data_IF_964750759401
#
_entry.id   IF_964750759401
#
_cell.length_a   1.000
_cell.length_b   1.000
_cell.length_c   1.000
_cell.angle_alpha   90.00
_cell.angle_beta   90.00
_cell.angle_gamma   90.00
#
_symmetry.space_group_name_H-M   'P 1'
#
loop_
_entity.id
_entity.type
_entity.pdbx_description
1 polymer ?
#
# COMPACT_ATOMS: atom_id res chain seq x y z
N UNK A 1 -30.51 44.72 -2.84
CA UNK A 1 -29.76 44.24 -1.97
C UNK A 1 -29.36 42.78 -2.37
N UNK A 2 -28.58 41.97 -3.60
CA UNK A 2 -28.23 40.72 -3.81
C UNK A 2 -26.78 39.92 -3.02
N UNK A 3 -27.27 38.83 -2.07
CA UNK A 3 -26.19 38.61 -1.31
C UNK A 3 -25.56 38.34 -2.01
N UNK A 4 -23.88 38.44 -2.27
CA UNK A 4 -23.06 37.93 -2.28
C UNK A 4 -22.53 36.14 -2.29
N UNK A 5 -23.17 35.27 -2.77
CA UNK A 5 -22.66 33.85 -2.22
C UNK A 5 -21.42 33.76 -2.23
N UNK A 6 -20.45 34.08 -1.25
CA UNK A 6 -18.64 33.80 -1.25
C UNK A 6 -18.98 32.03 -1.59
N UNK A 7 -18.25 31.89 -2.69
CA UNK A 7 -18.32 30.49 -2.95
C UNK A 7 -16.48 30.06 -2.81
N UNK A 8 -16.22 29.77 -1.05
CA UNK A 8 -15.16 29.33 -0.72
C UNK A 8 -14.78 28.15 -1.58
N UNK A 9 -13.66 27.95 -2.30
CA UNK A 9 -13.37 26.56 -2.88
C UNK A 9 -13.12 25.50 -1.97
N UNK A 10 -13.32 24.31 -2.09
CA UNK A 10 -13.05 23.22 -1.49
C UNK A 10 -12.02 23.09 -0.49
N UNK A 11 -10.50 23.72 -0.97
CA UNK A 11 -9.89 23.51 -0.45
C UNK A 11 -9.21 24.61 1.00
N UNK A 12 -10.18 25.73 0.71
CA UNK A 12 -10.29 26.69 1.69
C UNK A 12 -11.37 26.16 2.99
N UNK A 13 -12.07 25.50 2.32
CA UNK A 13 -13.37 25.12 3.23
C UNK A 13 -12.67 24.17 4.13
N UNK A 14 -11.95 23.15 4.06
CA UNK A 14 -11.05 22.22 4.18
C UNK A 14 -10.02 22.77 5.40
N UNK A 15 -9.51 23.76 4.62
CA UNK A 15 -8.39 24.68 5.76
C UNK A 15 -9.21 25.24 6.88
N UNK A 16 -10.30 25.89 6.39
CA UNK A 16 -11.01 26.84 7.25
C UNK A 16 -12.10 26.16 8.17
N UNK A 17 -13.01 25.83 7.70
CA UNK A 17 -14.07 25.18 8.03
C UNK A 17 -13.77 23.98 8.79
N UNK A 18 -12.57 22.85 8.43
CA UNK A 18 -12.38 21.60 9.31
C UNK A 18 -11.90 22.14 10.69
N UNK A 19 -10.64 23.39 10.28
CA UNK A 19 -10.10 23.44 11.75
C UNK A 19 -11.32 24.52 13.01
N UNK A 20 -12.28 24.86 12.45
CA UNK A 20 -13.15 25.92 12.98
C UNK A 20 -14.18 24.97 13.98
N UNK A 21 -14.62 24.12 12.82
CA UNK A 21 -15.56 23.12 13.33
C UNK A 21 -14.64 22.11 14.96
N UNK A 22 -13.92 21.47 14.27
CA UNK A 22 -13.23 20.48 15.21
C UNK A 22 -12.88 21.57 16.34
N UNK A 23 -12.67 22.86 16.28
CA UNK A 23 -11.71 23.79 17.36
C UNK A 23 -13.60 23.92 18.57
N UNK A 24 -14.17 24.20 18.13
CA UNK A 24 -15.43 24.55 18.80
C UNK A 24 -15.55 23.30 19.62
N UNK A 25 -16.12 21.97 19.25
CA UNK A 25 -16.96 21.12 19.72
C UNK A 25 -15.65 20.53 20.66
N UNK A 26 -14.55 20.91 21.00
CA UNK A 26 -13.87 19.84 21.68
C UNK A 26 -13.09 21.11 22.76
N UNK A 27 -12.94 22.11 22.28
CA UNK A 27 -12.25 23.05 23.38
C UNK A 27 -12.61 23.12 24.82
N UNK A 28 -13.13 22.61 25.05
CA UNK A 28 -14.05 22.32 26.49
C UNK A 28 -12.88 21.16 27.10
N UNK A 29 -12.40 19.93 26.34
CA UNK A 29 -12.00 18.92 26.62
C UNK A 29 -10.49 18.77 26.58
N UNK A 30 -9.85 19.14 25.86
CA UNK A 30 -8.55 18.71 25.86
C UNK A 30 -7.55 20.31 25.29
N UNK A 31 -7.96 21.29 25.71
CA UNK A 31 -6.85 22.17 25.87
C UNK A 31 -5.74 22.75 24.87
N UNK A 32 -4.96 22.49 25.96
CA UNK A 32 -3.27 22.85 25.12
C UNK A 32 -3.01 21.93 23.95
N UNK A 33 -3.23 20.51 24.15
CA UNK A 33 -2.99 19.30 23.37
C UNK A 33 -3.60 20.17 22.01
N UNK A 34 -4.99 20.04 21.58
CA UNK A 34 -5.30 20.26 20.20
C UNK A 34 -4.81 21.13 19.65
N UNK A 35 -4.35 22.16 20.48
CA UNK A 35 -3.66 23.73 19.51
C UNK A 35 -2.54 22.99 19.29
N UNK A 36 -2.04 22.42 19.53
CA UNK A 36 -0.20 22.18 19.28
C UNK A 36 -1.07 20.92 17.78
N UNK A 37 -2.25 20.19 18.18
CA UNK A 37 -1.99 19.37 16.90
C UNK A 37 -3.10 20.53 15.58
N UNK A 38 -3.27 21.62 15.82
CA UNK A 38 -3.73 22.58 14.94
C UNK A 38 -2.59 23.42 14.17
N UNK A 39 -1.57 23.39 14.83
CA UNK A 39 -0.68 24.12 14.87
C UNK A 39 1.14 23.87 13.93
N UNK A 40 0.72 21.85 14.44
CA UNK A 40 1.83 21.42 13.63
C UNK A 40 0.56 19.71 12.89
N UNK A 41 0.95 20.12 11.78
CA UNK A 41 0.60 18.61 10.95
C UNK A 41 1.06 17.50 11.36
N UNK A 42 2.47 17.56 11.47
CA UNK A 42 2.89 16.28 11.72
C UNK A 42 2.34 15.71 13.74
N UNK A 43 1.72 16.52 13.92
CA UNK A 43 1.52 16.18 15.80
C UNK A 43 -0.06 15.94 15.56
N UNK A 44 -0.87 15.40 14.77
CA UNK A 44 -1.96 15.82 14.68
C UNK A 44 -2.67 14.04 15.00
N UNK A 45 -1.76 13.01 14.85
CA UNK A 45 -2.13 11.83 15.34
C UNK A 45 -1.47 11.56 16.88
N UNK A 46 -0.97 12.12 17.17
CA UNK A 46 -0.41 11.91 18.35
C UNK A 46 -0.32 12.78 19.64
N UNK A 47 -1.08 12.08 21.10
CA UNK A 47 -1.44 12.67 22.15
C UNK A 47 0.39 12.41 22.77
N UNK A 48 0.75 13.97 22.93
CA UNK A 48 2.27 14.09 22.90
C UNK A 48 2.83 13.32 23.85
N UNK A 49 2.03 12.45 24.59
CA UNK A 49 2.65 12.14 25.68
C UNK A 49 2.42 10.24 25.38
N UNK A 50 1.50 9.90 25.21
CA UNK A 50 1.33 8.38 24.35
C UNK A 50 2.11 8.04 22.95
N UNK A 51 2.39 9.50 22.36
CA UNK A 51 3.55 9.49 21.40
C UNK A 51 4.97 9.30 22.01
N UNK A 52 5.43 9.96 23.33
CA UNK A 52 6.45 10.21 23.93
C UNK A 52 6.94 8.88 24.42
N UNK A 53 5.89 7.79 25.10
CA UNK A 53 6.06 6.96 25.24
C UNK A 53 5.96 5.60 24.28
N UNK A 54 5.39 5.56 23.63
CA UNK A 54 5.46 4.64 22.62
C UNK A 54 6.42 4.96 22.01
N UNK A 55 7.24 5.98 21.36
CA UNK A 55 8.79 6.33 20.98
C UNK A 55 9.18 5.69 21.75
N UNK A 56 9.59 5.92 23.12
CA UNK A 56 10.11 5.25 24.19
C UNK A 56 10.37 3.68 24.08
N UNK A 57 9.01 3.25 23.73
CA UNK A 57 8.68 1.74 23.92
C UNK A 57 9.13 1.11 22.65
N UNK A 58 9.11 1.57 21.46
CA UNK A 58 10.17 1.58 20.67
C UNK A 58 11.78 1.81 19.98
N UNK A 59 11.77 3.05 20.94
CA UNK A 59 13.21 2.83 21.27
C UNK A 59 13.64 1.68 22.50
N UNK A 60 13.25 1.26 22.89
CA UNK A 60 13.29 -0.14 24.10
C UNK A 60 13.39 -1.36 23.52
N UNK A 61 12.13 -1.89 22.77
CA UNK A 61 12.49 -2.79 21.85
C UNK A 61 13.15 -2.38 20.47
N UNK A 62 14.70 -2.39 20.45
CA UNK A 62 15.84 -2.83 19.43
C UNK A 62 14.50 -3.51 18.58
N UNK A 63 13.90 -3.30 17.35
CA UNK A 63 13.51 -4.06 15.86
C UNK A 63 14.81 -3.57 14.97
N UNK A 64 15.21 -5.38 15.28
CA UNK A 64 15.96 -5.56 14.06
C UNK A 64 15.39 -6.48 12.98
N UNK A 65 15.52 -5.51 11.88
CA UNK A 65 15.09 -5.71 10.79
C UNK A 65 15.26 -7.71 10.42
N UNK A 66 14.74 -8.48 9.95
CA UNK A 66 15.09 -9.53 9.52
C UNK A 66 15.96 -9.60 8.15
N UNK A 67 15.70 -8.22 7.45
CA UNK A 67 16.07 -7.90 6.06
C UNK A 67 16.96 -7.31 6.00
N UNK A 68 18.10 -7.18 5.54
CA UNK A 68 19.39 -5.90 5.49
C UNK A 68 19.37 -5.56 3.94
N UNK A 69 19.46 -4.15 3.80
CA UNK A 69 19.81 -3.74 2.51
C UNK A 69 21.08 -3.90 2.16
N UNK A 70 20.89 -5.01 0.96
CA UNK A 70 22.37 -5.08 -0.22
C UNK A 70 22.84 -4.10 -1.21
N UNK A 71 21.61 -3.86 -1.96
CA UNK A 71 21.65 -2.91 -3.08
C UNK A 71 20.95 -2.09 -3.52
N UNK A 72 20.68 -0.95 -4.06
CA UNK A 72 19.96 -0.09 -5.05
C UNK A 72 20.52 0.88 -5.82
N UNK A 73 19.68 0.94 -6.70
CA UNK A 73 19.25 1.95 -7.82
C UNK A 73 18.26 2.97 -7.98
N UNK A 74 18.57 4.43 -9.02
CA UNK A 74 17.40 5.23 -8.70
C UNK A 74 16.73 4.90 -10.66
N UNK A 75 15.90 4.62 -10.48
CA UNK A 75 15.28 5.19 -11.99
C UNK A 75 15.00 6.45 -12.24
N UNK A 76 15.02 6.71 -13.98
CA UNK A 76 15.25 8.16 -14.36
C UNK A 76 13.96 8.91 -13.89
N UNK A 77 12.92 8.75 -13.57
CA UNK A 77 11.44 8.83 -13.55
C UNK A 77 10.70 8.58 -11.73
N UNK A 78 10.17 9.82 -11.24
CA UNK A 78 9.02 8.54 -10.47
C UNK A 78 8.42 7.30 -10.35
N UNK A 79 8.41 6.44 -10.20
CA UNK A 79 7.81 5.23 -9.46
C UNK A 79 6.37 5.07 -9.52
N UNK A 80 5.86 4.97 -10.17
CA UNK A 80 4.13 4.67 -9.98
C UNK A 80 3.82 3.55 -10.02
N UNK A 81 4.70 2.24 -10.21
CA UNK A 81 4.40 0.37 -10.48
C UNK A 81 5.25 -0.06 -10.24
N UNK A 82 6.09 -0.90 -9.24
CA UNK A 82 6.71 -2.22 -9.06
C UNK A 82 6.18 -3.44 -9.32
N UNK A 83 5.83 -4.38 -10.36
CA UNK A 83 6.07 -5.85 -10.33
C UNK A 83 7.43 -6.42 -10.49
N UNK A 84 7.13 -8.01 -11.09
CA UNK A 84 8.05 -8.97 -11.12
C UNK A 84 7.68 -9.78 -12.74
N UNK A 85 8.41 -10.02 -13.27
CA UNK A 85 8.26 -10.96 -14.58
C UNK A 85 9.31 -12.22 -14.08
N UNK A 86 9.26 -12.97 -13.95
CA UNK A 86 10.16 -13.91 -13.93
C UNK A 86 11.17 -13.64 -12.70
N UNK A 87 12.55 -13.04 -13.26
CA UNK A 87 13.70 -12.93 -11.94
C UNK A 87 13.78 -11.28 -12.48
N UNK A 88 13.01 -10.88 -13.24
CA UNK A 88 12.89 -9.66 -13.59
C UNK A 88 12.57 -8.34 -12.67
N UNK A 89 12.81 -7.23 -12.49
CA UNK A 89 12.17 -6.19 -11.56
C UNK A 89 11.41 -5.37 -12.82
N UNK A 90 9.64 -5.38 -13.11
CA UNK A 90 9.57 -4.26 -13.77
C UNK A 90 9.32 -3.04 -12.84
N UNK A 91 8.98 -1.83 -13.59
CA UNK A 91 9.38 -0.48 -12.56
C UNK A 91 8.22 0.30 -14.02
N UNK A 92 7.32 0.46 -13.43
CA UNK A 92 6.22 1.43 -13.85
C UNK A 92 6.60 3.19 -14.00
N UNK A 93 6.63 4.01 -14.41
CA UNK A 93 6.71 5.76 -14.36
C UNK A 93 5.44 5.85 -15.32
N UNK A 94 5.58 7.39 -14.98
CA UNK A 94 4.07 8.07 -15.05
C UNK A 94 3.86 7.53 -17.00
N UNK A 95 5.06 7.57 -17.55
CA UNK A 95 4.79 7.39 -19.22
C UNK A 95 5.82 6.23 -19.70
N UNK A 96 6.43 5.17 -18.72
CA UNK A 96 7.59 4.41 -19.17
C UNK A 96 7.03 2.73 -18.26
N UNK A 97 7.83 1.85 -19.15
CA UNK A 97 7.70 0.40 -18.13
C UNK A 97 9.15 0.45 -18.36
N UNK A 98 10.18 -0.78 -17.42
CA UNK A 98 11.36 -0.49 -17.64
C UNK A 98 11.27 -2.00 -16.54
N UNK A 99 12.81 -2.68 -17.55
CA UNK A 99 12.81 -3.60 -17.03
C UNK A 99 14.12 -3.96 -16.26
N UNK A 100 14.71 -4.19 -14.69
CA UNK A 100 15.52 -4.69 -14.70
C UNK A 100 16.31 -5.71 -14.29
N UNK A 101 17.04 -6.14 -14.22
CA UNK A 101 17.54 -7.22 -13.43
C UNK A 101 18.12 -7.30 -11.87
N UNK A 102 17.95 -7.96 -11.60
CA UNK A 102 18.12 -7.70 -10.08
C UNK A 102 19.12 -7.01 -9.28
N UNK A 103 20.34 -6.91 -10.01
CA UNK A 103 21.43 -6.21 -9.97
C UNK A 103 21.23 -4.43 -10.25
N UNK A 104 20.14 -4.13 -10.92
CA UNK A 104 19.80 -2.95 -11.64
C UNK A 104 20.33 -2.74 -12.81
N UNK A 105 20.58 -3.35 -13.29
CA UNK A 105 21.30 -3.02 -14.94
C UNK A 105 19.98 -3.06 -15.75
N UNK A 106 19.74 -2.38 -16.71
CA UNK A 106 18.72 -2.41 -17.81
C UNK A 106 18.72 -3.08 -18.17
N UNK A 107 17.47 -4.14 -18.69
CA UNK A 107 16.96 -5.24 -19.83
C UNK A 107 15.96 -4.78 -21.14
N UNK A 108 15.56 -3.80 -20.80
CA UNK A 108 15.11 -3.55 -21.69
C UNK A 108 13.73 -2.31 -21.33
N UNK A 109 13.09 -1.53 -22.03
CA UNK A 109 12.13 -0.68 -21.75
C UNK A 109 10.94 -0.37 -23.02
N UNK A 110 9.69 0.57 -22.67
CA UNK A 110 9.15 0.71 -23.85
C UNK A 110 7.94 1.68 -23.59
N UNK A 111 7.68 2.60 -23.76
CA UNK A 111 6.97 3.95 -23.76
C UNK A 111 5.18 3.88 -23.40
N UNK A 112 4.78 3.57 -22.61
CA UNK A 112 3.36 4.10 -22.59
C UNK A 112 2.54 5.29 -22.81
N UNK A 113 1.29 5.40 -22.39
CA UNK A 113 0.81 6.96 -22.81
C UNK A 113 0.79 7.25 -21.39
N UNK A 114 1.34 8.34 -21.00
CA UNK A 114 1.05 9.49 -19.59
C UNK A 114 -0.15 8.97 -18.48
N UNK A 115 -0.12 8.67 -17.24
CA UNK A 115 -0.88 8.45 -16.43
C UNK A 115 -0.54 6.78 -15.82
N UNK A 116 0.17 6.48 -16.05
CA UNK A 116 -0.03 5.02 -15.65
C UNK A 116 -0.01 4.78 -13.99
N UNK A 117 -0.66 4.35 -13.40
CA UNK A 117 -0.64 4.07 -12.16
C UNK A 117 -0.46 2.79 -11.70
N UNK A 118 -0.57 1.74 -12.55
CA UNK A 118 -0.24 0.67 -11.64
C UNK A 118 0.23 -0.84 -12.86
N UNK A 119 0.63 -1.71 -12.30
CA UNK A 119 1.09 -2.84 -13.45
C UNK A 119 0.90 -4.06 -12.83
N UNK A 120 0.33 -5.24 -13.77
CA UNK A 120 0.52 -6.69 -13.04
C UNK A 120 0.96 -7.55 -14.44
N UNK A 121 1.67 -8.40 -13.81
CA UNK A 121 1.76 -9.43 -14.92
C UNK A 121 1.02 -10.77 -14.78
N UNK A 122 0.47 -10.84 -16.13
CA UNK A 122 -0.13 -12.40 -16.07
C UNK A 122 -0.08 -13.15 -17.48
N UNK A 123 0.29 -14.22 -17.63
CA UNK A 123 0.49 -14.92 -18.67
C UNK A 123 1.29 -14.03 -19.71
N UNK A 124 2.62 -14.29 -19.36
CA UNK A 124 3.31 -12.97 -20.30
C UNK A 124 2.68 -11.61 -20.61
N UNK A 125 1.70 -11.10 -20.50
CA UNK A 125 1.38 -9.94 -20.53
C UNK A 125 1.50 -8.73 -19.58
N UNK A 126 1.61 -7.22 -19.96
CA UNK A 126 1.74 -6.83 -18.76
C UNK A 126 0.01 -5.95 -19.17
N UNK A 127 -0.53 -5.70 -17.78
CA UNK A 127 -1.94 -4.99 -17.70
C UNK A 127 -1.92 -3.71 -17.17
N UNK A 128 -1.73 -2.70 -17.65
CA UNK A 128 -1.10 -1.17 -17.68
C UNK A 128 -2.34 -0.90 -17.27
N UNK A 129 -2.42 -0.21 -16.11
CA UNK A 129 -3.87 0.47 -15.54
C UNK A 129 -3.47 2.04 -15.15
N UNK A 130 -4.37 2.46 -15.95
CA UNK A 130 -4.52 3.91 -16.04
C UNK A 130 -5.72 4.56 -15.35
N UNK A 131 -6.36 5.80 -14.77
CA UNK A 131 -6.97 6.59 -13.91
C UNK A 131 -8.53 5.57 -14.26
N UNK A 132 -8.55 5.49 -15.92
CA UNK A 132 -10.08 5.43 -16.69
C UNK A 132 -9.81 4.93 -17.96
N UNK A 133 -9.23 3.78 -17.51
CA UNK A 133 -8.40 2.94 -18.62
C UNK A 133 -7.69 1.46 -18.05
N UNK A 134 -7.58 0.60 -18.88
CA UNK A 134 -6.48 -0.65 -19.12
C UNK A 134 -6.10 -0.67 -19.95
N UNK A 135 -5.11 -1.22 -20.30
CA UNK A 135 -4.24 -1.59 -21.97
C UNK A 135 -3.32 -2.42 -21.00
N UNK A 136 -3.61 -3.73 -22.74
CA UNK A 136 -2.77 -4.76 -22.11
C UNK A 136 -1.80 -4.51 -23.55
N UNK A 137 -0.71 -5.26 -23.57
CA UNK A 137 1.11 -5.38 -24.09
C UNK A 137 1.18 -6.81 -24.06
N UNK A 138 2.15 -6.99 -24.81
CA UNK A 138 2.61 -8.52 -24.73
C UNK A 138 3.38 -7.79 -24.56
N UNK A 139 5.10 -9.27 -23.98
CA UNK A 139 6.04 -9.10 -23.60
C UNK A 139 7.28 -7.70 -23.99
N UNK A 140 6.97 -7.77 -25.39
CA UNK A 140 8.03 -7.07 -26.54
C UNK A 140 7.41 -5.82 -26.21
N UNK A 141 6.36 -5.44 -25.21
CA UNK A 141 5.98 -3.81 -25.40
C UNK A 141 5.00 -3.71 -26.56
N UNK A 142 4.29 -4.16 -27.05
CA UNK A 142 3.07 -3.74 -27.93
C UNK A 142 2.00 -4.18 -27.89
N UNK A 143 1.00 -2.99 -27.99
CA UNK A 143 -0.09 -2.76 -27.29
C UNK A 143 -1.01 -3.56 -28.08
N UNK A 144 -1.54 -4.92 -27.21
CA UNK A 144 -2.91 -5.81 -27.73
C UNK A 144 -4.14 -5.28 -27.68
N UNK A 145 -4.54 -5.12 -26.56
CA UNK A 145 -5.89 -4.76 -26.27
C UNK A 145 -5.88 -3.68 -25.37
N UNK A 146 -7.12 -2.28 -25.63
CA UNK A 146 -7.59 -1.52 -24.85
C UNK A 146 -9.22 -1.46 -23.99
N UNK A 147 -8.92 -0.93 -22.49
CA UNK A 147 -10.58 -1.28 -22.16
C UNK A 147 -10.91 0.40 -21.64
N UNK A 148 -11.53 0.53 -21.91
CA UNK A 148 -12.51 1.34 -21.40
C UNK A 148 -12.72 1.19 -20.08
N UNK A 149 -12.99 2.53 -19.17
CA UNK A 149 -13.27 2.59 -17.77
C UNK A 149 -14.56 1.93 -17.45
N UNK A 150 -15.27 1.12 -16.39
CA UNK A 150 -16.60 1.27 -16.46
C UNK A 150 -17.59 1.97 -16.33
N UNK A 151 -17.10 3.06 -16.09
CA UNK A 151 -17.93 4.41 -15.94
C UNK A 151 -17.18 5.87 -16.16
N UNK A 152 -17.59 6.80 -16.44
CA UNK A 152 -17.27 8.63 -17.10
C UNK A 152 -16.24 8.84 -15.91
N UNK A 153 -16.61 8.59 -14.94
CA UNK A 153 -16.34 9.05 -13.50
C UNK A 153 -14.86 8.15 -12.93
N UNK A 154 -14.56 6.69 -13.80
CA UNK A 154 -14.31 6.10 -12.71
C UNK A 154 -12.52 6.69 -11.99
N UNK A 155 -11.68 6.42 -11.28
CA UNK A 155 -10.79 6.32 -11.09
C UNK A 155 -9.77 5.42 -10.12
N UNK A 156 -9.12 4.88 -11.02
CA UNK A 156 -8.84 3.52 -10.92
C UNK A 156 -7.04 3.67 -10.00
N UNK A 157 -6.88 2.97 -8.72
CA UNK A 157 -6.03 2.82 -8.21
C UNK A 157 -5.20 1.86 -8.26
N UNK A 158 -5.30 0.72 -8.28
CA UNK A 158 -4.55 -0.50 -8.56
C UNK A 158 -5.07 -1.67 -9.23
N UNK A 159 -4.80 -2.71 -9.42
CA UNK A 159 -5.40 -3.83 -10.34
C UNK A 159 -4.53 -5.22 -9.44
N UNK A 160 -4.87 -6.16 -9.92
CA UNK A 160 -4.39 -7.55 -9.68
C UNK A 160 -5.32 -8.52 -10.67
N UNK A 161 -4.98 -9.36 -11.38
CA UNK A 161 -4.61 -10.58 -12.15
C UNK A 161 -4.80 -12.13 -12.12
N UNK A 162 -5.53 -12.59 -12.15
CA UNK A 162 -5.89 -14.40 -11.90
C UNK A 162 -6.39 -14.63 -12.94
N UNK A 163 -6.92 -16.13 -13.01
CA UNK A 163 -7.40 -16.82 -14.42
C UNK A 163 -8.88 -16.52 -13.58
N UNK A 164 -9.72 -16.32 -12.95
CA UNK A 164 -10.87 -15.68 -12.47
C UNK A 164 -11.43 -14.37 -13.29
N UNK A 165 -10.42 -13.63 -13.26
CA UNK A 165 -10.04 -12.11 -13.86
C UNK A 165 -9.19 -11.24 -13.32
N UNK A 166 -9.71 -9.96 -13.70
CA UNK A 166 -9.21 -8.88 -13.19
C UNK A 166 -9.70 -8.17 -12.30
N UNK A 167 -9.00 -7.60 -11.05
CA UNK A 167 -10.12 -6.68 -9.72
C UNK A 167 -9.22 -5.61 -10.35
N UNK A 168 -10.00 -4.28 -10.06
CA UNK A 168 -9.57 -3.15 -9.98
C UNK A 168 -10.22 -2.26 -8.81
N UNK A 169 -9.77 -1.59 -8.10
CA UNK A 169 -9.98 -0.78 -7.30
C UNK A 169 -10.08 0.80 -7.70
N UNK A 170 -11.27 1.01 -7.43
CA UNK A 170 -12.14 2.69 -7.74
C UNK A 170 -12.53 3.47 -6.79
N UNK A 171 -11.56 4.28 -6.94
CA UNK A 171 -11.50 5.61 -5.73
C UNK A 171 -13.01 6.41 -6.04
N UNK A 172 -13.37 6.91 -7.01
CA UNK A 172 -14.17 7.33 -7.68
C UNK A 172 -15.82 6.49 -6.82
N UNK A 173 -15.93 5.46 -7.65
CA UNK A 173 -17.18 4.76 -7.42
C UNK A 173 -17.04 4.17 -5.88
N UNK A 174 -15.75 4.01 -5.28
CA UNK A 174 -15.69 3.41 -3.94
C UNK A 174 -16.00 1.77 -3.90
N UNK A 175 -15.27 1.31 -4.96
CA UNK A 175 -15.77 -0.34 -5.05
C UNK A 175 -14.65 -1.19 -5.63
N UNK A 176 -14.34 -2.36 -5.82
CA UNK A 176 -13.63 -3.05 -6.83
C UNK A 176 -13.97 -3.26 -7.74
N UNK A 177 -14.07 -2.99 -9.42
CA UNK A 177 -14.26 -3.63 -10.74
C UNK A 177 -13.78 -5.06 -11.12
N UNK A 178 -14.32 -5.90 -11.06
CA UNK A 178 -13.99 -6.95 -11.88
C UNK A 178 -14.38 -7.37 -13.57
N UNK A 179 -13.27 -7.28 -14.18
CA UNK A 179 -13.23 -7.49 -15.47
C UNK A 179 -13.12 -9.00 -15.97
N UNK A 180 -13.33 -9.90 -16.96
CA UNK A 180 -12.99 -11.05 -17.54
C UNK A 180 -11.29 -10.49 -18.56
N UNK A 181 -10.63 -11.62 -18.53
CA UNK A 181 -9.45 -11.20 -19.03
C UNK A 181 -9.93 -11.07 -20.51
N UNK A 182 -11.05 -11.08 -21.10
CA UNK A 182 -11.52 -10.52 -22.67
C UNK A 182 -11.73 -9.16 -22.35
N UNK A 183 -11.63 -8.14 -20.66
CA UNK A 183 -12.16 -6.67 -21.09
C UNK A 183 -13.42 -6.65 -20.59
N UNK A 184 -14.10 -7.63 -20.77
CA UNK A 184 -15.86 -7.63 -20.27
C UNK A 184 -15.81 -7.05 -18.65
N UNK A 185 -16.48 -6.02 -18.60
CA UNK A 185 -17.22 -6.44 -17.17
C UNK A 185 -17.59 -7.55 -16.57
N UNK A 186 -17.15 -8.10 -15.27
CA UNK A 186 -18.47 -9.14 -15.05
C UNK A 186 -19.51 -8.50 -13.92
N UNK A 187 -18.79 -7.56 -13.24
CA UNK A 187 -19.31 -7.71 -11.74
C UNK A 187 -18.67 -6.14 -11.25
N UNK A 188 -19.80 -5.46 -10.29
CA UNK A 188 -18.79 -4.22 -9.13
C UNK A 188 -18.99 -5.25 -7.55
N UNK A 189 -18.01 -5.30 -6.88
CA UNK A 189 -17.69 -5.75 -5.64
C UNK A 189 -17.60 -4.54 -4.53
N UNK A 190 -18.75 -4.86 -3.51
CA UNK A 190 -18.69 -3.73 -2.32
C UNK A 190 -18.54 -4.05 -1.17
N UNK A 191 -18.02 -3.42 -0.47
CA UNK A 191 -17.28 -3.57 1.16
C UNK A 191 -18.96 -3.38 1.87
N UNK A 192 -18.77 -4.71 2.51
CA UNK A 192 -20.31 -4.59 3.61
C UNK A 192 -20.19 -3.04 4.90
N UNK A 193 -18.49 -2.79 5.00
CA UNK A 193 -18.06 -2.31 5.93
C UNK A 193 -17.93 -0.38 4.96
N UNK A 194 -18.46 -0.54 3.80
CA UNK A 194 -18.12 0.77 2.75
C UNK A 194 -16.68 1.06 2.82
N UNK A 195 -16.20 1.22 1.53
CA UNK A 195 -15.20 1.64 1.28
C UNK A 195 -14.50 2.93 1.55
N UNK A 196 -13.71 3.47 2.64
CA UNK A 196 -13.22 4.88 2.92
C UNK A 196 -11.85 5.32 2.06
N UNK A 197 -11.19 5.79 1.21
CA UNK A 197 -10.70 5.72 0.28
C UNK A 197 -10.19 7.22 0.23
N UNK A 198 -9.54 7.74 1.34
CA UNK A 198 -9.26 9.29 1.59
C UNK A 198 -8.16 10.19 1.13
N UNK A 199 -7.16 9.21 0.28
CA UNK A 199 -5.78 9.34 -0.64
C UNK A 199 -5.88 8.93 -1.60
N UNK A 200 -6.52 8.40 -2.00
CA UNK A 200 -6.25 7.33 -3.39
C UNK A 200 -5.82 6.00 -3.46
N UNK A 201 -5.06 6.00 -2.47
CA UNK A 201 -4.36 4.75 -1.57
C UNK A 201 -5.63 3.81 -1.76
N UNK A 202 -5.57 2.48 -2.37
CA UNK A 202 -6.50 1.58 -2.27
C UNK A 202 -6.24 0.55 -3.24
N UNK A 203 -5.28 -0.67 -2.10
CA UNK A 203 -4.11 -1.92 -2.29
C UNK A 203 -5.24 -2.85 -2.55
N UNK A 204 -4.67 -3.93 -3.65
CA UNK A 204 -5.70 -4.52 -4.28
C UNK A 204 -4.19 -6.07 -4.84
N UNK A 205 -4.45 -7.17 -3.89
CA UNK A 205 -3.40 -8.14 -4.07
C UNK A 205 -4.76 -9.81 -4.40
N UNK A 206 -4.26 -10.84 -4.77
CA UNK A 206 -4.87 -11.92 -5.11
C UNK A 206 -4.13 -13.14 -4.22
N UNK A 207 -4.30 -13.99 -3.14
CA UNK A 207 -3.68 -15.03 -3.02
C UNK A 207 -4.51 -16.71 -2.49
N UNK A 208 -4.16 -17.67 -2.91
CA UNK A 208 -5.30 -18.59 -2.60
C UNK A 208 -6.50 -18.92 -3.30
N UNK A 209 -6.64 -18.15 -4.50
CA UNK A 209 -8.32 -18.06 -4.94
C UNK A 209 -8.89 -16.94 -3.77
N UNK A 210 -8.37 -16.23 -3.34
CA UNK A 210 -9.13 -14.67 -2.65
C UNK A 210 -8.57 -13.29 -2.85
N UNK A 211 -9.45 -12.86 -3.07
CA UNK A 211 -8.55 -11.20 -3.39
C UNK A 211 -8.74 -10.09 -2.05
N UNK A 212 -7.70 -10.13 -1.37
CA UNK A 212 -7.55 -8.77 -0.48
C UNK A 212 -7.21 -7.11 -0.51
N UNK A 213 -8.56 -6.63 -0.28
CA UNK A 213 -8.04 -5.20 -0.12
C UNK A 213 -8.31 -4.46 0.91
N UNK A 214 -7.49 -3.20 0.33
CA UNK A 214 -7.03 -2.25 1.81
C UNK A 214 -8.42 -1.60 1.61
N UNK A 215 -8.60 -1.07 3.10
CA UNK A 215 -9.70 -0.17 3.40
C UNK A 215 -8.81 0.87 4.18
N UNK A 216 -8.62 1.81 3.29
CA UNK A 216 -7.28 2.72 4.40
C UNK A 216 -8.15 3.58 5.45
N UNK A 217 -8.68 3.60 5.28
CA UNK A 217 -9.91 5.17 5.59
C UNK A 217 -10.34 4.17 7.06
N UNK A 218 -11.05 2.82 7.09
CA UNK A 218 -11.22 1.92 7.94
C UNK A 218 -9.76 1.40 8.65
N UNK A 219 -8.59 1.20 8.26
CA UNK A 219 -7.63 0.75 8.88
C UNK A 219 -8.06 -0.63 8.66
N UNK A 220 -8.01 -1.12 8.00
CA UNK A 220 -8.18 -2.54 7.38
C UNK A 220 -8.00 -3.13 6.43
N UNK A 221 -7.80 -4.66 6.18
CA UNK A 221 -7.85 -5.19 4.83
C UNK A 221 -8.76 -5.88 5.05
N UNK A 222 -9.54 -6.52 3.83
CA UNK A 222 -11.04 -7.12 3.43
C UNK A 222 -10.60 -8.43 2.61
N UNK A 223 -11.10 -9.49 2.74
CA UNK A 223 -10.68 -10.67 1.93
C UNK A 223 -12.02 -11.00 1.48
N UNK A 224 -11.95 -11.39 0.04
CA UNK A 224 -13.21 -11.59 -1.10
C UNK A 224 -13.00 -12.78 -1.66
N UNK A 225 -13.71 -13.80 -2.11
CA UNK A 225 -13.83 -14.36 -2.62
C UNK A 225 -13.78 -14.05 -4.21
N UNK A 226 -13.22 -14.77 -5.11
CA UNK A 226 -12.84 -14.58 -6.63
C UNK A 226 -14.29 -14.37 -7.01
N UNK A 227 -15.67 -14.46 -6.60
CA UNK A 227 -16.90 -14.16 -6.88
C UNK A 227 -17.63 -12.99 -6.71
N UNK A 228 -16.61 -12.52 -5.85
CA UNK A 228 -16.74 -10.80 -4.76
C UNK A 228 -17.50 -11.22 -3.96
N UNK A 229 -17.65 -12.52 -3.01
CA UNK A 229 -18.27 -12.60 -1.80
C UNK A 229 -17.40 -12.14 -0.58
N UNK A 230 -17.83 -11.87 0.42
CA UNK A 230 -17.33 -10.88 1.64
C UNK A 230 -16.78 -12.11 2.33
N UNK A 231 -15.62 -12.36 2.43
CA UNK A 231 -15.14 -13.52 3.71
C UNK A 231 -14.65 -12.85 5.09
N UNK A 232 -14.12 -11.72 5.06
CA UNK A 232 -13.47 -11.08 6.84
C UNK A 232 -12.80 -10.14 6.48
N UNK A 233 -12.38 -9.21 7.37
CA UNK A 233 -11.63 -8.51 7.51
C UNK A 233 -10.52 -8.70 8.85
N UNK A 234 -9.32 -8.13 8.55
CA UNK A 234 -8.34 -7.44 9.57
C UNK A 234 -7.80 -6.51 9.67
N UNK A 235 -7.09 -5.97 10.45
CA UNK A 235 -6.44 -4.58 11.03
C UNK A 235 -7.20 -3.68 11.56
N UNK A 236 -6.67 -2.78 12.86
CA UNK A 236 -7.55 -2.04 13.35
C UNK A 236 -6.45 -0.44 13.64
N UNK A 237 -6.85 0.60 13.78
CA UNK A 237 -6.31 1.94 13.50
C UNK A 237 -5.34 1.99 14.90
N UNK A 238 -4.80 2.17 14.79
CA UNK A 238 -3.51 2.15 16.21
C UNK A 238 -1.59 2.38 15.60
N UNK A 239 -1.20 2.15 16.44
CA UNK A 239 0.42 2.97 16.15
C UNK A 239 1.34 1.62 16.65
N UNK A 240 0.91 0.67 17.18
CA UNK A 240 1.10 -0.62 18.14
C UNK A 240 1.71 -1.39 16.55
N UNK A 241 2.27 -2.42 16.71
CA UNK A 241 2.69 -3.46 15.67
C UNK A 241 1.55 -4.50 15.47
N UNK A 242 1.09 -4.76 13.78
CA UNK A 242 -0.01 -5.24 13.60
C UNK A 242 -1.24 -3.98 13.73
N UNK A 243 -1.10 -3.14 13.96
CA UNK A 243 -2.29 -1.81 13.86
C UNK A 243 -2.05 -0.90 12.38
N UNK A 244 -2.76 -0.36 11.93
CA UNK A 244 -2.59 0.81 10.75
C UNK A 244 -2.49 2.10 11.28
N UNK A 245 -1.43 2.86 11.22
CA UNK A 245 -0.69 4.11 11.44
C UNK A 245 -2.14 5.24 10.69
N UNK A 246 -1.66 6.57 11.43
CA UNK A 246 -2.63 7.58 10.68
C UNK A 246 -4.33 7.54 10.10
N UNK A 247 -4.20 8.06 8.57
CA UNK A 247 -5.72 7.95 8.70
C UNK A 247 -5.92 7.38 7.40
N UNK A 248 -5.06 6.85 6.60
CA UNK A 248 -5.18 6.38 5.18
C UNK A 248 -4.19 4.72 5.35
N UNK A 249 -4.22 4.16 6.00
CA UNK A 249 -3.15 2.92 6.28
C UNK A 249 -4.31 1.69 5.80
N UNK A 250 -3.73 0.46 5.62
CA UNK A 250 -2.40 0.32 4.91
C UNK A 250 -2.91 0.86 3.15
N UNK A 251 -1.75 1.48 2.60
CA UNK A 251 -1.27 1.96 1.79
C UNK A 251 -1.15 1.11 -0.02
N UNK A 252 -0.35 0.22 0.60
CA UNK A 252 -0.28 -1.08 -0.72
C UNK A 252 -0.26 -2.44 0.23
N UNK A 253 -0.48 -3.54 -0.69
CA UNK A 253 -0.52 -5.06 0.38
C UNK A 253 -0.40 -5.48 -1.19
N UNK A 254 0.45 -6.80 -0.94
CA UNK A 254 0.70 -7.52 -1.97
C UNK A 254 0.52 -8.72 -0.80
N UNK A 255 0.51 -10.01 -2.00
CA UNK A 255 0.73 -11.31 -1.16
C UNK A 255 1.71 -11.79 -1.94
N UNK A 256 2.52 -12.93 -1.18
CA UNK A 256 3.92 -13.63 -1.01
C UNK A 256 3.40 -15.16 -1.76
N UNK A 257 4.39 -15.67 -2.37
CA UNK A 257 4.45 -17.60 -2.73
C UNK A 257 4.30 -18.29 -1.24
N UNK A 258 4.95 -17.69 -0.19
CA UNK A 258 4.21 -18.35 1.06
C UNK A 258 3.02 -18.33 1.63
N UNK A 259 2.07 -17.53 0.94
CA UNK A 259 0.58 -17.26 1.33
C UNK A 259 0.40 -16.26 2.54
N UNK A 260 1.28 -15.66 2.63
CA UNK A 260 1.22 -14.46 3.44
C UNK A 260 1.17 -13.45 2.80
N UNK A 261 0.99 -12.39 3.92
CA UNK A 261 0.50 -10.74 2.91
C UNK A 261 0.80 -9.84 3.58
N UNK A 262 1.77 -9.04 2.59
CA UNK A 262 2.62 -7.54 3.30
C UNK A 262 1.86 -6.77 2.95
N UNK A 263 2.08 -5.56 3.83
CA UNK A 263 1.31 -4.07 3.79
C UNK A 263 2.31 -3.07 4.16
N UNK A 264 2.07 -1.80 3.39
CA UNK A 264 3.00 -0.96 3.51
C UNK A 264 2.18 0.46 3.65
N UNK A 265 2.99 0.77 5.02
CA UNK A 265 2.14 2.19 5.48
C UNK A 265 2.71 3.24 5.13
N UNK A 266 2.24 4.45 5.30
CA UNK A 266 2.73 5.76 5.21
C UNK A 266 2.73 6.63 6.02
N UNK A 267 3.58 7.69 6.90
CA UNK A 267 3.98 8.57 7.58
C UNK A 267 4.35 7.90 8.82
N UNK A 268 3.85 6.58 9.06
CA UNK A 268 4.99 5.97 9.89
C UNK A 268 5.52 4.93 8.49
N UNK A 269 6.18 4.98 8.31
CA UNK A 269 6.80 4.20 6.56
C UNK A 269 7.22 2.74 7.38
N UNK A 270 6.06 1.71 7.59
CA UNK A 270 6.96 0.11 7.69
C UNK A 270 6.15 -0.93 6.54
N UNK A 271 6.64 -2.00 6.17
CA UNK A 271 6.29 -3.19 6.08
C UNK A 271 6.46 -4.12 6.52
N UNK A 272 5.17 -4.82 6.90
CA UNK A 272 4.71 -5.54 8.05
C UNK A 272 3.80 -6.78 7.19
N UNK A 273 4.31 -8.65 8.05
CA UNK A 273 3.90 -9.36 7.49
C UNK A 273 2.77 -9.78 7.94
N UNK A 274 1.45 -10.75 7.45
CA UNK A 274 0.26 -10.71 8.05
C UNK A 274 -0.03 -12.38 7.34
N UNK A 275 -0.07 -13.40 8.04
CA UNK A 275 -0.92 -14.66 7.54
C UNK A 275 -2.36 -14.03 6.70
N UNK A 276 -2.81 -15.31 5.72
CA UNK A 276 -4.05 -15.01 5.05
C UNK A 276 -5.00 -14.80 6.05
N UNK A 277 -5.35 -15.14 7.01
CA UNK A 277 -6.28 -15.38 8.11
C UNK A 277 -6.22 -13.99 8.86
N UNK A 278 -5.01 -12.89 8.30
CA UNK A 278 -5.19 -11.83 9.25
C UNK A 278 -4.36 -11.85 10.26
N UNK A 279 -3.53 -12.82 10.81
CA UNK A 279 -3.31 -13.41 12.11
C UNK A 279 -1.46 -11.88 12.00
N UNK A 280 -1.07 -10.89 12.58
CA UNK A 280 0.06 -10.57 12.77
C UNK A 280 1.40 -11.29 13.16
N UNK A 281 2.31 -11.57 12.01
CA UNK A 281 3.44 -12.12 12.13
C UNK A 281 4.56 -11.27 12.69
N UNK A 282 5.12 -10.33 11.95
CA UNK A 282 6.12 -9.31 12.37
C UNK A 282 6.40 -7.99 11.31
N UNK A 283 6.82 -7.17 11.98
CA UNK A 283 7.37 -6.17 11.09
C UNK A 283 8.58 -6.08 10.32
N UNK A 284 8.70 -6.22 8.95
CA UNK A 284 10.08 -6.37 8.21
C UNK A 284 11.46 -5.45 8.20
N UNK A 285 10.13 -4.35 7.99
CA UNK A 285 11.39 -2.92 7.63
C UNK A 285 10.31 -1.60 8.39
N UNK A 286 11.39 -1.65 8.89
CA UNK A 286 10.70 -0.43 9.63
C UNK A 286 10.70 1.52 8.88
N UNK A 287 10.94 2.26 9.84
CA UNK A 287 11.29 3.69 9.17
C UNK A 287 12.67 3.98 8.61
N UNK A 288 13.35 3.31 9.66
CA UNK A 288 15.20 3.89 9.73
C UNK A 288 15.17 2.59 8.50
N UNK A 289 15.21 1.47 8.46
CA UNK A 289 15.24 0.86 7.08
C UNK A 289 14.27 1.86 5.86
N UNK A 290 13.65 1.99 5.74
CA UNK A 290 13.03 2.25 4.49
C UNK A 290 13.16 3.70 4.33
N UNK A 291 14.41 5.15 5.16
CA UNK A 291 14.87 5.99 5.41
C UNK A 291 13.76 6.97 5.67
N UNK A 292 12.94 7.16 6.31
CA UNK A 292 12.04 7.75 7.12
C UNK A 292 10.84 8.27 6.22
N UNK A 293 10.64 9.24 6.07
CA UNK A 293 9.07 10.38 5.27
C UNK A 293 8.14 9.75 5.96
N UNK A 294 7.18 10.56 4.63
CA UNK A 294 5.74 10.56 4.67
C UNK A 294 5.25 9.73 3.26
N UNK A 295 6.18 8.96 2.52
CA UNK A 295 6.54 8.01 1.02
C UNK A 295 5.50 7.02 1.46
N UNK A 296 4.70 6.35 0.78
CA UNK A 296 4.13 5.20 0.59
C UNK A 296 5.38 4.49 -0.26
N UNK A 297 5.59 2.92 0.01
CA UNK A 297 6.53 2.17 -0.58
C UNK A 297 5.45 1.16 -1.39
N UNK A 298 6.23 0.82 -2.63
CA UNK A 298 5.37 -0.35 -3.19
C UNK A 298 6.61 -1.45 -3.40
N UNK A 299 6.13 -2.87 -3.43
CA UNK A 299 6.85 -4.18 -2.55
C UNK A 299 7.08 -5.40 -3.40
N UNK A 300 7.89 -6.22 -3.24
CA UNK A 300 7.80 -7.25 -4.32
C UNK A 300 8.85 -8.16 -3.48
N UNK A 301 8.31 -9.42 -3.46
CA UNK A 301 9.50 -10.83 -2.59
C UNK A 301 9.65 -11.43 -4.31
N UNK A 302 11.21 -11.63 -4.18
CA UNK A 302 11.72 -12.17 -5.29
C UNK A 302 12.88 -13.66 -4.46
N UNK A 303 12.21 -14.79 -3.98
CA UNK A 303 12.82 -15.46 -3.29
C UNK A 303 13.21 -15.56 -1.84
N UNK A 304 14.45 -14.89 -1.16
CA UNK A 304 14.66 -14.18 -0.31
C UNK A 304 14.98 -12.46 -0.28
N UNK A 305 14.89 -12.21 -1.54
CA UNK A 305 14.50 -10.51 -1.42
C UNK A 305 13.77 -10.10 -1.44
N UNK A 306 13.72 -9.05 -0.58
CA UNK A 306 12.86 -7.89 -1.00
C UNK A 306 13.05 -6.83 -1.42
N UNK A 307 12.19 -6.40 -2.29
CA UNK A 307 12.25 -5.14 -3.42
C UNK A 307 11.11 -4.23 -3.29
N UNK A 308 11.91 -3.32 -2.58
CA UNK A 308 11.02 -2.23 -2.73
C UNK A 308 11.40 -0.65 -3.11
N UNK A 309 10.21 -0.34 -3.76
CA UNK A 309 10.23 1.20 -4.51
C UNK A 309 10.02 2.09 -3.72
N UNK A 310 10.15 3.49 -3.79
CA UNK A 310 10.35 4.89 -2.90
C UNK A 310 10.45 5.93 -3.85
N UNK A 311 9.90 6.70 -4.20
CA UNK A 311 10.25 7.83 -5.18
C UNK A 311 10.69 7.85 -6.26
N UNK A 312 11.68 7.77 -6.59
CA UNK A 312 12.41 7.32 -7.84
C UNK A 312 13.84 6.77 -7.51
N UNK A 313 13.77 5.28 -6.36
CA UNK A 313 14.87 4.68 -6.22
C UNK A 313 14.09 3.25 -6.06
N UNK A 314 14.81 2.09 -5.97
CA UNK A 314 15.04 0.74 -5.87
C UNK A 314 15.60 0.28 -4.58
N UNK A 315 15.51 -0.58 -3.73
CA UNK A 315 16.32 -0.74 -2.62
C UNK A 315 15.84 -2.31 -2.49
N UNK A 316 16.89 -3.39 -2.58
CA UNK A 316 17.36 -5.00 -2.44
C UNK A 316 17.69 -5.22 -0.75
N UNK A 317 16.56 -5.63 -0.46
CA UNK A 317 16.97 -5.89 1.49
C UNK A 317 17.10 -7.84 0.99
N UNK A 318 18.18 -8.07 1.55
CA UNK A 318 18.35 -9.66 1.31
C UNK A 318 17.61 -9.98 3.34
N UNK A 319 17.47 -11.15 2.97
CA UNK A 319 16.81 -12.09 4.13
C UNK A 319 17.97 -12.88 4.96
N UNK A 320 18.39 -12.23 6.36
CA UNK A 320 19.06 -12.40 7.09
C UNK A 320 18.44 -13.80 8.65
N UNK A 321 18.55 -15.20 8.27
CA UNK A 321 17.72 -15.72 9.18
C UNK A 321 19.07 -15.99 9.92
N UNK A 322 20.57 -15.53 10.50
CA UNK A 322 20.89 -15.07 11.89
C UNK A 322 20.71 -13.78 12.49
N UNK A 323 20.39 -12.94 11.89
CA UNK A 323 19.94 -11.46 12.38
C UNK A 323 18.35 -11.53 12.85
N UNK A 324 17.75 -12.38 12.33
CA UNK A 324 16.31 -12.63 13.02
C UNK A 324 16.42 -13.60 14.04
N UNK A 325 17.55 -14.60 14.11
CA UNK A 325 17.41 -15.46 15.74
C UNK A 325 18.19 -14.58 16.85
N UNK A 326 19.17 -13.91 16.15
CA UNK A 326 19.60 -12.71 17.53
C UNK A 326 18.73 -11.86 18.19
N UNK A 327 17.54 -11.53 17.65
CA UNK A 327 17.05 -11.02 18.21
C UNK A 327 15.45 -10.82 19.02
N UNK A 328 15.12 -12.21 18.89
CA UNK A 328 14.23 -13.30 19.52
C UNK A 328 14.88 -14.03 20.75
N UNK A 329 16.13 -13.95 21.21
CA UNK A 329 16.98 -14.25 22.44
C UNK A 329 17.43 -13.46 23.12
N UNK A 330 17.00 -12.16 22.73
CA UNK A 330 17.61 -10.84 23.78
C UNK A 330 16.84 -10.28 24.96
N UNK A 331 15.69 -10.38 24.27
CA UNK A 331 14.21 -9.49 24.53
C UNK A 331 13.12 -10.11 25.26
N UNK A 332 13.05 -11.75 24.62
CA UNK A 332 11.92 -12.07 24.52
C UNK A 332 11.02 -12.75 26.83
N UNK A 333 10.59 -12.23 26.97
CA UNK A 333 10.15 -13.10 28.42
C UNK A 333 8.77 -13.92 27.91
N UNK A 334 8.56 -14.06 26.88
CA UNK A 334 7.66 -14.60 26.68
C UNK A 334 7.86 -15.57 25.39
N UNK A 335 7.42 -16.68 25.87
CA UNK A 335 7.74 -18.58 25.53
C UNK A 335 7.65 -18.18 23.54
N UNK A 336 9.22 -18.56 23.05
CA UNK A 336 9.34 -18.28 21.68
C UNK A 336 8.44 -19.69 21.41
N UNK A 337 7.68 -19.60 20.18
CA UNK A 337 6.65 -20.34 19.59
C UNK A 337 7.83 -21.14 18.80
N UNK A 338 9.06 -20.73 18.39
CA UNK A 338 9.75 -22.04 17.08
C UNK A 338 11.10 -22.17 17.95
N UNK A 339 10.35 -23.03 18.95
CA UNK A 339 11.27 -24.41 19.69
C UNK A 339 11.10 -25.06 17.82
N UNK A 340 12.15 -24.97 17.22
CA UNK A 340 12.81 -25.87 16.40
C UNK A 340 12.87 -27.26 17.01
N UNK A 341 12.58 -28.21 17.19
CA UNK A 341 12.89 -29.43 17.77
C UNK A 341 14.00 -30.36 17.08
N UNK A 342 15.06 -29.88 17.54
CA UNK A 342 16.09 -30.87 16.76
C UNK A 342 16.09 -32.35 16.81
#
# INVERSE_FOLDING_TARGET
MEKEQNNMSRRRFLQVGGSIMLGAAFAGVMGRSLWKMLTNPADIFYDGKEAKRMKEELERVQFVSPYRRTFGFVVPDEITALELIGDQIVVGTANNIYRYGIEGELQGNFSVRSGLRDVAVYNDKFYLLFPSRIEVYDRQGEAIQEWEACSDNADYCQLTVLKEGIFVTDAAAKNICQYKLDGTLARFIKSPNGFVVPSYSFGITNINGHVFCSNPGRHIVEQYTVNGEYVASFGKSGMGAGEFSGCCNPVQIIATEKGELLTSEKGLPRISCYGSDGTFHSILLDDKALGGGHSAYDMRILGDKLIVAGGNKISVFQYDARHSAQTLCGSCTIECPMKVVS
#
